data_IF_541345917756
#
_entry.id   IF_541345917756
#
_cell.length_a   1.000
_cell.length_b   1.000
_cell.length_c   1.000
_cell.angle_alpha   90.00
_cell.angle_beta   90.00
_cell.angle_gamma   90.00
#
_symmetry.space_group_name_H-M   'P 1'
#
loop_
_entity.id
_entity.type
_entity.pdbx_description
1 polymer ?
#
# COMPACT_ATOMS: atom_id res chain seq x y z
N UNK A 1 -14.71 1.06 -7.93
CA UNK A 1 -12.96 2.15 -7.58
C UNK A 1 -12.49 2.48 -8.58
N UNK A 2 -11.99 1.70 -9.61
CA UNK A 2 -11.54 2.04 -10.95
C UNK A 2 -11.65 3.47 -11.29
N UNK A 3 -10.92 4.33 -11.92
CA UNK A 3 -10.97 5.46 -12.69
C UNK A 3 -9.67 5.77 -13.44
N UNK A 4 -9.76 6.14 -14.62
CA UNK A 4 -8.77 6.01 -15.59
C UNK A 4 -7.79 7.04 -14.84
N UNK A 5 -7.79 8.10 -14.53
CA UNK A 5 -6.95 8.89 -14.00
C UNK A 5 -6.25 8.50 -12.45
N UNK A 6 -6.60 7.66 -12.04
CA UNK A 6 -6.17 6.89 -11.00
C UNK A 6 -5.04 5.64 -11.03
N UNK A 7 -4.05 5.79 -10.30
CA UNK A 7 -3.09 4.48 -10.64
C UNK A 7 -3.25 3.25 -9.42
N UNK A 8 -2.97 1.86 -9.79
CA UNK A 8 -3.76 1.16 -9.24
C UNK A 8 -2.19 0.14 -8.98
N UNK A 9 -2.03 -0.29 -8.00
CA UNK A 9 -0.66 -1.05 -7.82
C UNK A 9 -1.00 -2.27 -6.77
N UNK A 10 -0.82 -3.33 -7.39
CA UNK A 10 -1.20 -4.89 -6.86
C UNK A 10 0.65 -5.63 -6.20
N UNK A 11 0.26 -5.96 -4.82
CA UNK A 11 1.01 -6.65 -4.44
C UNK A 11 1.04 -7.98 -4.16
N UNK A 12 1.50 -9.09 -5.28
CA UNK A 12 0.38 -9.99 -4.74
C UNK A 12 1.04 -11.50 -3.64
N UNK A 13 0.61 -11.89 -3.31
CA UNK A 13 1.27 -13.16 -2.13
C UNK A 13 1.83 -13.74 -2.66
N UNK A 14 3.02 -13.79 -2.17
CA UNK A 14 3.85 -15.05 -3.11
C UNK A 14 3.71 -16.51 -3.18
N UNK A 15 2.64 -17.27 -2.66
CA UNK A 15 1.77 -18.24 -1.73
C UNK A 15 1.02 -18.45 -2.51
N UNK A 16 0.46 -17.38 -3.76
CA UNK A 16 -0.93 -17.73 -3.90
C UNK A 16 -0.68 -18.37 -5.82
N UNK A 17 -1.93 -18.67 -5.94
CA UNK A 17 -1.73 -19.81 -7.00
C UNK A 17 -1.07 -19.00 -8.40
N UNK A 18 -0.57 -20.27 -8.68
CA UNK A 18 -0.42 -19.42 -10.40
C UNK A 18 -1.36 -19.06 -11.36
N UNK A 19 -2.18 -19.82 -11.28
CA UNK A 19 -3.68 -19.04 -12.15
C UNK A 19 -3.89 -17.77 -11.95
N UNK A 20 -3.83 -17.35 -9.78
CA UNK A 20 -4.26 -15.97 -10.06
C UNK A 20 -3.14 -15.15 -10.33
N UNK A 21 -1.41 -15.12 -10.31
CA UNK A 21 -0.86 -14.48 -10.73
C UNK A 21 -0.84 -14.34 -12.46
N UNK A 22 -0.89 -15.20 -13.22
CA UNK A 22 -1.46 -15.17 -14.42
C UNK A 22 -2.81 -14.24 -14.80
N UNK A 23 -3.96 -14.43 -13.99
CA UNK A 23 -4.75 -13.55 -14.44
C UNK A 23 -4.86 -12.02 -13.80
N UNK A 24 -3.90 -11.56 -12.99
CA UNK A 24 -3.49 -10.38 -12.70
C UNK A 24 -2.07 -9.65 -13.66
N UNK A 25 -1.67 -10.62 -14.40
CA UNK A 25 -0.88 -10.40 -14.85
C UNK A 25 -1.67 -9.82 -16.26
N UNK A 26 -2.37 -11.07 -16.79
CA UNK A 26 -3.52 -9.88 -17.82
C UNK A 26 -4.27 -8.80 -17.40
N UNK A 27 -4.69 -8.77 -16.45
CA UNK A 27 -5.90 -7.49 -15.59
C UNK A 27 -4.35 -6.42 -16.13
N UNK A 28 -3.30 -6.52 -15.35
CA UNK A 28 -1.80 -5.20 -15.81
C UNK A 28 -2.09 -4.91 -17.51
N UNK A 29 -2.07 -6.05 -18.21
CA UNK A 29 -1.70 -6.04 -19.75
C UNK A 29 -3.14 -5.00 -20.16
N UNK A 30 -4.18 -5.34 -19.81
CA UNK A 30 -5.45 -4.60 -19.96
C UNK A 30 -5.48 -3.34 -19.80
N UNK A 31 -4.89 -2.55 -18.72
CA UNK A 31 -4.86 -1.29 -18.28
C UNK A 31 -3.82 -0.68 -18.20
N UNK A 32 -3.25 0.24 -18.34
CA UNK A 32 -2.32 1.39 -18.41
C UNK A 32 -1.73 2.18 -17.45
N UNK A 33 -2.55 2.02 -16.53
CA UNK A 33 -2.84 2.45 -15.33
C UNK A 33 -2.67 1.49 -13.83
N UNK A 34 -2.57 0.08 -14.34
CA UNK A 34 -2.51 -1.43 -13.28
C UNK A 34 -1.24 -1.69 -13.14
N UNK A 35 -0.77 -1.94 -12.11
CA UNK A 35 1.24 -2.10 -11.95
C UNK A 35 0.81 -3.20 -11.28
N UNK A 36 2.05 -4.18 -10.94
CA UNK A 36 1.90 -5.17 -10.28
C UNK A 36 3.51 -4.61 -9.97
N UNK A 37 4.00 -5.40 -8.64
CA UNK A 37 5.30 -5.56 -8.03
C UNK A 37 6.21 -6.31 -8.45
N UNK A 38 7.44 -6.05 -8.50
CA UNK A 38 8.68 -7.12 -9.13
C UNK A 38 9.01 -8.20 -8.24
N UNK A 39 8.80 -7.70 -6.30
CA UNK A 39 9.10 -8.44 -5.42
C UNK A 39 7.50 -8.70 -4.62
N UNK A 40 7.51 -10.37 -4.52
CA UNK A 40 6.03 -10.73 -3.85
C UNK A 40 6.95 -11.28 -2.96
N UNK A 41 6.33 -11.05 -1.23
CA UNK A 41 6.46 -11.57 -0.57
C UNK A 41 5.00 -12.39 0.20
N UNK A 42 5.82 -13.42 0.90
CA UNK A 42 4.61 -14.55 1.79
C UNK A 42 3.87 -13.84 2.75
N UNK A 43 2.85 -12.75 2.94
CA UNK A 43 2.24 -12.41 3.82
C UNK A 43 0.65 -13.52 4.40
N UNK A 44 0.44 -13.39 6.20
CA UNK A 44 0.08 -14.56 6.87
C UNK A 44 -0.79 -12.99 7.40
N UNK A 45 -1.83 -13.94 8.13
CA UNK A 45 -2.98 -13.52 9.26
C UNK A 45 -2.00 -12.67 10.11
N UNK A 46 -0.72 -12.89 10.78
CA UNK A 46 -0.49 -11.90 11.98
C UNK A 46 0.15 -10.90 11.01
N UNK A 47 0.04 -10.73 9.58
CA UNK A 47 0.38 -9.17 9.39
C UNK A 47 1.83 -9.13 8.57
N UNK A 48 2.80 -10.55 9.11
CA UNK A 48 4.28 -10.37 8.21
C UNK A 48 4.14 -9.97 6.83
N UNK A 49 5.16 -9.15 6.37
CA UNK A 49 5.78 -8.48 5.34
C UNK A 49 4.63 -7.82 4.80
N UNK A 50 3.36 -7.45 5.42
CA UNK A 50 2.37 -6.69 4.77
C UNK A 50 2.92 -5.36 4.32
N UNK A 51 3.53 -4.60 5.14
CA UNK A 51 4.38 -3.37 5.31
C UNK A 51 5.16 -3.04 3.75
N UNK A 52 5.75 -4.37 3.73
CA UNK A 52 6.76 -4.50 2.92
C UNK A 52 6.35 -4.91 1.46
N UNK A 53 4.96 -5.54 1.34
CA UNK A 53 4.38 -5.68 0.21
C UNK A 53 3.67 -3.97 -0.43
N UNK A 54 3.11 -3.22 0.60
CA UNK A 54 2.76 -2.11 0.62
C UNK A 54 3.97 -0.87 -0.06
N UNK A 55 5.10 -1.15 0.72
CA UNK A 55 6.64 -0.61 0.00
C UNK A 55 6.81 -0.29 -1.01
N UNK A 56 6.89 -1.45 -1.80
CA UNK A 56 6.98 -1.94 -2.82
C UNK A 56 6.41 -1.44 -4.02
N UNK A 57 5.15 -1.47 -4.01
CA UNK A 57 3.79 -0.34 -4.43
C UNK A 57 3.93 1.18 -4.44
N UNK A 58 4.34 1.44 -3.11
CA UNK A 58 4.58 2.84 -2.71
C UNK A 58 5.81 3.47 -3.55
N UNK A 59 6.52 2.74 -4.05
CA UNK A 59 7.95 2.87 -4.63
C UNK A 59 7.57 3.22 -6.04
N UNK A 60 6.53 2.16 -6.38
CA UNK A 60 6.26 2.39 -8.00
C UNK A 60 5.39 3.67 -8.17
N UNK A 61 4.37 3.65 -7.47
CA UNK A 61 3.56 5.08 -7.09
C UNK A 61 4.35 6.36 -7.35
N UNK A 62 5.47 6.61 -6.20
CA UNK A 62 5.97 7.71 -5.91
C UNK A 62 6.84 8.16 -7.54
N UNK A 63 7.33 7.05 -8.13
CA UNK A 63 8.11 7.77 -9.24
C UNK A 63 7.06 7.75 -10.52
N UNK A 64 5.51 8.04 -10.06
CA UNK A 64 4.23 8.42 -11.41
C UNK A 64 4.66 9.66 -11.00
N UNK A 65 3.94 10.39 -12.75
CA UNK A 65 3.41 12.24 -12.54
C UNK A 65 1.84 12.52 -11.84
N UNK A 66 1.98 13.01 -11.00
CA UNK A 66 0.39 13.77 -10.68
C UNK A 66 -0.31 12.54 -9.50
N UNK A 67 0.35 12.16 -9.04
CA UNK A 67 -0.28 11.31 -7.63
C UNK A 67 -0.06 12.28 -7.03
N UNK A 68 -1.47 12.36 -5.53
CA UNK A 68 -0.86 13.54 -4.73
C UNK A 68 -1.52 12.83 -3.21
N UNK A 69 -2.37 11.34 -3.39
CA UNK A 69 -2.51 10.52 -2.40
C UNK A 69 -2.16 9.00 -2.08
N UNK A 70 -1.75 8.60 -1.49
CA UNK A 70 -1.93 6.79 -1.66
C UNK A 70 -2.71 6.41 -0.77
N UNK A 71 -3.73 5.55 -1.12
CA UNK A 71 -4.55 5.15 -0.06
C UNK A 71 -4.26 3.35 -0.22
N UNK A 72 -4.20 3.00 1.17
CA UNK A 72 -3.37 1.37 1.33
C UNK A 72 -5.17 0.14 1.37
N UNK A 73 -4.85 -0.55 1.05
CA UNK A 73 -6.16 -1.71 0.59
C UNK A 73 -6.03 -2.78 0.89
N UNK A 74 -6.73 -3.71 1.44
CA UNK A 74 -6.26 -5.39 1.62
C UNK A 74 -7.40 -5.60 0.76
N UNK A 75 -7.14 -7.28 0.42
CA UNK A 75 -8.76 -8.33 -0.05
C UNK A 75 -9.82 -7.75 0.26
N UNK A 76 -10.12 -7.66 1.27
CA UNK A 76 -11.41 -7.58 2.22
C UNK A 76 -11.97 -6.30 2.18
N UNK A 77 -11.44 -5.35 1.54
CA UNK A 77 -11.59 -3.58 2.20
C UNK A 77 -12.30 -2.95 0.81
N UNK A 78 -14.01 -2.58 1.46
CA UNK A 78 -14.34 -2.21 0.12
C UNK A 78 -15.03 -0.67 0.23
N UNK A 79 -15.01 0.06 -0.81
CA UNK A 79 -15.40 1.60 -0.49
C UNK A 79 -16.52 2.11 -0.40
N UNK A 80 -16.70 2.59 0.78
CA UNK A 80 -17.98 3.36 1.08
C UNK A 80 -18.57 4.49 0.33
N UNK A 81 -18.02 5.08 -0.24
CA UNK A 81 -17.71 6.46 -1.30
C UNK A 81 -17.17 6.06 -2.52
N UNK A 82 -18.08 6.86 -3.47
CA UNK A 82 -17.75 6.91 -5.15
C UNK A 82 -16.09 7.60 -5.20
N UNK A 83 -16.05 7.61 -6.10
CA UNK A 83 -14.15 8.28 -6.74
C UNK A 83 -14.75 9.47 -6.40
N UNK A 84 -15.65 9.90 -7.10
CA UNK A 84 -16.04 11.58 -6.95
C UNK A 84 -15.95 12.26 -5.29
N UNK A 85 -16.64 11.61 -4.44
CA UNK A 85 -16.06 12.17 -2.94
C UNK A 85 -15.15 11.55 -2.29
N UNK A 86 -14.14 10.52 -2.90
CA UNK A 86 -13.00 10.83 -2.05
C UNK A 86 -11.96 11.59 -2.62
N UNK A 87 -12.06 11.68 -3.92
CA UNK A 87 -11.10 13.12 -4.39
C UNK A 87 -11.64 14.45 -3.55
N UNK A 88 -12.90 14.70 -3.39
CA UNK A 88 -13.44 15.89 -2.29
C UNK A 88 -12.78 15.86 -0.97
N UNK A 89 -12.78 14.23 -0.22
CA UNK A 89 -12.57 14.44 0.69
C UNK A 89 -10.98 14.17 0.94
N UNK A 90 -10.07 13.68 0.24
CA UNK A 90 -8.62 13.85 0.16
C UNK A 90 -8.51 15.46 -0.27
N UNK A 91 -9.12 16.09 -1.20
CA UNK A 91 -8.93 17.32 -1.10
C UNK A 91 -9.12 18.42 -0.14
N UNK A 92 -9.66 18.21 0.73
CA UNK A 92 -10.03 18.53 2.39
C UNK A 92 -8.80 18.09 3.53
N UNK A 93 -7.95 17.15 2.93
CA UNK A 93 -7.23 17.09 3.96
C UNK A 93 -5.36 17.84 3.87
N UNK A 94 -5.59 18.91 2.55
CA UNK A 94 -4.82 19.58 2.30
C UNK A 94 -3.05 19.24 2.18
N UNK A 95 -2.91 18.41 1.55
CA UNK A 95 -1.36 17.70 1.85
C UNK A 95 -1.52 16.97 3.29
N UNK A 96 -2.38 17.06 4.37
CA UNK A 96 -2.07 16.13 5.40
C UNK A 96 -2.09 14.49 5.43
N UNK A 97 -1.32 13.74 5.73
CA UNK A 97 -1.64 12.39 6.23
C UNK A 97 -2.74 12.33 6.71
N UNK A 98 -3.94 11.30 6.18
CA UNK A 98 -5.01 10.61 7.45
C UNK A 98 -4.47 9.27 7.81
N UNK A 99 -3.80 8.87 9.11
CA UNK A 99 -3.46 7.89 9.31
C UNK A 99 -4.26 7.60 11.21
N UNK A 100 -4.40 6.40 11.46
CA UNK A 100 -4.36 6.36 13.09
C UNK A 100 -3.10 5.53 13.71
N UNK A 101 -2.89 6.77 14.53
CA UNK A 101 -1.99 6.41 15.67
C UNK A 101 -1.99 5.99 16.94
N UNK A 102 -1.58 4.83 17.41
CA UNK A 102 -2.00 4.00 19.06
C UNK A 102 -0.71 3.26 18.97
N UNK A 103 -1.07 2.96 20.80
CA UNK A 103 -0.13 1.89 21.23
C UNK A 103 0.22 1.05 20.60
N UNK A 104 1.52 0.72 20.37
CA UNK A 104 1.84 -0.83 19.96
C UNK A 104 1.50 -2.09 19.89
N UNK A 105 1.01 -3.09 19.87
CA UNK A 105 0.68 -4.32 20.41
C UNK A 105 2.15 -4.55 20.90
N UNK A 106 2.28 -4.94 22.59
CA UNK A 106 3.46 -5.27 22.93
C UNK A 106 4.31 -6.45 22.85
N UNK A 107 3.65 -7.36 21.96
CA UNK A 107 3.49 -8.78 21.82
C UNK A 107 4.72 -8.38 20.01
N UNK A 108 4.30 -7.60 19.53
CA UNK A 108 5.04 -7.36 18.20
C UNK A 108 6.53 -6.19 18.44
N UNK A 109 6.48 -6.08 19.23
CA UNK A 109 7.55 -4.76 20.05
C UNK A 109 9.52 -5.72 19.86
N UNK A 110 9.71 -5.94 19.04
CA UNK A 110 11.47 -5.79 19.50
C UNK A 110 11.79 -5.57 20.79
N UNK A 111 12.18 -6.56 22.00
CA UNK A 111 11.92 -5.98 23.02
C UNK A 111 14.00 -5.50 23.29
N UNK A 112 14.86 -5.89 22.24
CA UNK A 112 16.07 -5.65 22.99
C UNK A 112 16.30 -4.42 21.77
N UNK A 113 16.09 -3.95 21.33
CA UNK A 113 16.22 -2.96 20.27
C UNK A 113 15.58 -1.27 21.14
N UNK A 114 16.66 -0.52 20.98
CA UNK A 114 16.51 0.90 21.38
C UNK A 114 15.37 1.39 20.94
N UNK A 115 14.37 2.21 21.41
CA UNK A 115 13.25 2.46 20.35
C UNK A 115 13.24 4.19 20.81
N UNK A 116 14.65 4.95 20.17
CA UNK A 116 15.08 6.32 19.82
C UNK A 116 14.99 6.44 18.68
N UNK A 117 14.41 7.92 18.50
CA UNK A 117 14.73 8.72 17.50
C UNK A 117 15.55 8.41 16.38
N UNK A 118 17.08 8.29 17.47
CA UNK A 118 18.74 7.77 16.70
C UNK A 118 18.72 6.74 15.60
N UNK A 119 18.26 5.26 16.98
CA UNK A 119 17.99 4.32 16.48
C UNK A 119 17.21 4.10 15.27
N UNK A 120 15.93 4.32 15.44
CA UNK A 120 15.14 4.46 14.30
C UNK A 120 15.24 4.88 13.10
N UNK A 121 16.74 5.86 12.82
CA UNK A 121 17.19 6.52 11.38
C UNK A 121 16.00 7.06 10.79
N UNK A 122 15.07 7.53 11.14
CA UNK A 122 13.82 7.69 10.09
C UNK A 122 14.33 8.89 9.52
N UNK A 123 14.91 10.08 10.14
CA UNK A 123 15.07 11.16 9.09
C UNK A 123 16.85 11.20 8.35
N UNK A 124 17.10 10.19 7.69
CA UNK A 124 18.74 10.74 7.25
C UNK A 124 18.59 12.09 6.36
N UNK A 125 19.29 12.94 6.81
CA UNK A 125 19.05 13.95 6.56
C UNK A 125 20.53 13.78 5.41
#
# INVERSE_FOLDING_TARGET
MYAPQNFYCYALDAKSSVLFHEQMQALSVCFPNVFLTKREFTVDSAGHNTSRSFLECLRIVRKMPGWRYAILLQNNDIPLKSNLEMVQILQALNGSNDINVGYPNADRMPKDVPWTFRSLRLFRG
#
